data_IF_561253346145
#
_entry.id   IF_561253346145
#
_cell.length_a   1.000
_cell.length_b   1.000
_cell.length_c   1.000
_cell.angle_alpha   90.00
_cell.angle_beta   90.00
_cell.angle_gamma   90.00
#
_symmetry.space_group_name_H-M   'P 1'
#
loop_
_entity.id
_entity.type
_entity.pdbx_description
1 polymer ?
#
# COMPACT_ATOMS: atom_id res chain seq x y z
N UNK A 1 8.98 24.40 -27.60
CA UNK A 1 7.47 25.23 -26.18
C UNK A 1 5.88 25.43 -26.63
N UNK A 2 5.78 24.77 -25.91
CA UNK A 2 4.23 24.30 -26.00
C UNK A 2 3.48 25.36 -25.37
N UNK A 3 2.61 26.29 -26.37
CA UNK A 3 2.14 27.39 -25.67
C UNK A 3 0.62 26.47 -25.08
N UNK A 4 0.59 26.49 -23.33
CA UNK A 4 -0.64 25.90 -22.91
C UNK A 4 -1.29 26.72 -23.01
N UNK A 5 -3.04 26.63 -23.74
CA UNK A 5 -4.15 27.35 -23.71
C UNK A 5 -5.17 26.36 -23.58
N UNK A 6 -6.42 26.10 -23.00
CA UNK A 6 -7.87 25.15 -23.24
C UNK A 6 -8.14 24.38 -22.36
N UNK A 7 -8.46 24.84 -21.02
CA UNK A 7 -9.45 24.13 -20.39
C UNK A 7 -8.52 22.74 -20.10
N UNK A 8 -7.72 21.77 -20.32
CA UNK A 8 -6.99 21.05 -19.63
C UNK A 8 -6.33 20.82 -18.26
N UNK A 9 -6.41 20.13 -17.38
CA UNK A 9 -5.88 19.72 -16.42
C UNK A 9 -4.09 19.93 -16.93
N UNK A 10 -3.59 20.62 -15.85
CA UNK A 10 -2.00 21.04 -16.16
C UNK A 10 -0.85 20.28 -16.15
N UNK A 11 -1.33 18.74 -15.81
CA UNK A 11 -0.27 17.80 -15.75
C UNK A 11 -0.97 17.08 -17.28
N UNK A 12 -2.04 17.30 -17.30
CA UNK A 12 -2.14 16.12 -18.74
C UNK A 12 -1.90 16.43 -20.19
N UNK A 13 -0.99 17.36 -19.89
CA UNK A 13 -0.25 18.06 -20.61
C UNK A 13 1.21 17.22 -20.90
N UNK A 14 1.85 16.47 -19.86
CA UNK A 14 2.77 15.87 -19.62
C UNK A 14 2.21 14.73 -19.71
N UNK A 15 2.25 13.58 -21.11
CA UNK A 15 1.54 12.14 -21.21
C UNK A 15 2.96 11.05 -21.34
N UNK A 16 4.01 11.61 -21.39
CA UNK A 16 5.22 10.62 -21.88
C UNK A 16 5.89 10.61 -20.48
N UNK A 17 5.60 9.36 -19.79
CA UNK A 17 6.65 8.92 -18.64
C UNK A 17 7.42 7.84 -18.93
N UNK A 18 8.80 8.45 -18.46
CA UNK A 18 10.03 7.49 -18.92
C UNK A 18 10.31 6.79 -17.34
N UNK A 19 10.59 5.54 -17.06
CA UNK A 19 10.48 4.76 -15.99
C UNK A 19 12.19 4.15 -16.01
N UNK A 20 13.17 4.75 -15.45
CA UNK A 20 14.40 3.75 -15.27
C UNK A 20 14.24 2.70 -14.08
N UNK A 21 14.68 1.22 -14.57
CA UNK A 21 14.22 0.09 -13.53
C UNK A 21 12.90 0.08 -13.51
N UNK A 22 11.96 -0.04 -14.87
CA UNK A 22 10.69 -0.43 -14.93
C UNK A 22 10.00 -1.66 -14.32
N UNK A 23 11.00 -3.03 -14.37
CA UNK A 23 10.49 -4.07 -13.92
C UNK A 23 10.47 -4.15 -12.50
N UNK A 24 11.05 -3.18 -11.36
CA UNK A 24 11.04 -3.38 -9.69
C UNK A 24 9.47 -3.41 -9.36
N UNK A 25 9.24 -4.02 -8.67
CA UNK A 25 7.85 -4.33 -7.91
C UNK A 25 7.13 -2.93 -7.48
N UNK A 26 8.00 -2.08 -6.84
CA UNK A 26 6.91 -0.98 -7.28
C UNK A 26 6.91 -0.10 -8.22
N UNK A 27 7.64 -0.13 -8.78
CA UNK A 27 8.05 0.67 -10.37
C UNK A 27 6.94 0.27 -10.87
N UNK A 28 6.63 -1.04 -11.41
CA UNK A 28 5.88 -1.52 -12.13
C UNK A 28 4.34 -1.50 -11.99
N UNK A 29 4.26 -1.32 -11.11
CA UNK A 29 2.94 -0.89 -10.39
C UNK A 29 2.18 0.12 -10.69
N UNK A 30 3.22 1.26 -10.63
CA UNK A 30 3.01 3.01 -11.26
C UNK A 30 2.95 2.91 -12.36
N UNK A 31 3.68 2.20 -13.07
CA UNK A 31 3.61 2.21 -15.03
C UNK A 31 2.49 1.74 -15.10
N UNK A 32 1.96 0.36 -15.05
CA UNK A 32 0.61 -0.18 -15.03
C UNK A 32 -0.45 0.79 -14.94
N UNK A 33 -0.50 1.54 -14.05
CA UNK A 33 -1.30 2.55 -13.49
C UNK A 33 -1.61 3.33 -14.37
N UNK A 34 -0.48 4.31 -14.89
CA UNK A 34 -0.26 5.32 -16.17
C UNK A 34 -0.81 4.64 -17.35
N UNK A 35 -0.42 3.41 -17.78
CA UNK A 35 -0.45 3.18 -18.88
C UNK A 35 -1.94 2.81 -19.20
N UNK A 36 -2.79 2.57 -18.25
CA UNK A 36 -4.13 2.35 -18.43
C UNK A 36 -5.04 3.44 -17.99
N UNK A 37 -4.32 5.30 -17.58
CA UNK A 37 -5.06 6.38 -17.37
C UNK A 37 -4.17 7.06 -18.78
N UNK A 38 -4.11 6.20 -19.71
CA UNK A 38 -3.81 6.54 -20.47
C UNK A 38 -2.28 7.77 -21.09
N UNK A 39 -1.81 7.15 -20.36
CA UNK A 39 -0.12 8.30 -20.08
C UNK A 39 0.34 7.50 -21.57
N UNK A 40 1.69 7.75 -22.13
CA UNK A 40 2.70 7.37 -22.60
C UNK A 40 3.56 6.73 -22.44
N UNK A 41 3.54 5.49 -21.50
CA UNK A 41 4.32 4.60 -20.58
C UNK A 41 5.64 4.10 -21.98
N UNK A 42 6.83 4.97 -21.33
CA UNK A 42 8.20 4.05 -22.08
C UNK A 42 9.03 3.68 -20.32
N UNK A 43 9.92 2.57 -20.40
CA UNK A 43 10.96 2.43 -19.53
C UNK A 43 12.26 1.43 -20.10
N UNK A 44 13.19 1.48 -19.15
CA UNK A 44 13.96 0.67 -19.29
C UNK A 44 14.31 -0.54 -18.24
N UNK A 45 14.78 -1.29 -18.45
CA UNK A 45 15.16 -2.86 -17.54
C UNK A 45 16.78 -3.32 -17.96
N UNK A 46 17.57 -3.94 -17.26
CA UNK A 46 18.51 -4.98 -17.35
C UNK A 46 18.23 -6.26 -18.10
N UNK A 47 17.49 -6.76 -17.95
CA UNK A 47 16.94 -7.98 -18.49
C UNK A 47 14.85 -8.01 -18.40
N UNK A 48 14.59 -8.67 -19.57
CA UNK A 48 13.93 -9.47 -19.63
C UNK A 48 13.24 -9.64 -18.52
N UNK A 49 11.87 -9.58 -17.67
CA UNK A 49 11.31 -10.51 -16.71
C UNK A 49 9.49 -10.41 -16.61
N UNK A 50 8.93 -11.34 -16.44
CA UNK A 50 7.53 -11.68 -16.54
C UNK A 50 6.36 -10.23 -16.10
N UNK A 51 7.52 -9.51 -15.42
CA UNK A 51 6.83 -7.82 -15.13
C UNK A 51 6.93 -6.83 -16.54
N UNK A 52 8.16 -6.95 -16.55
CA UNK A 52 8.37 -6.48 -18.25
C UNK A 52 7.36 -6.67 -19.48
N UNK A 53 7.22 -8.63 -19.20
CA UNK A 53 6.19 -8.82 -20.40
C UNK A 53 4.46 -8.14 -20.51
N UNK A 54 4.22 -8.26 -18.84
CA UNK A 54 3.23 -7.58 -18.53
C UNK A 54 2.89 -6.41 -18.96
N UNK A 55 3.87 -5.48 -18.40
CA UNK A 55 3.71 -4.55 -18.90
C UNK A 55 3.87 -3.61 -20.51
N UNK A 56 4.26 -4.44 -21.14
CA UNK A 56 4.32 -4.22 -22.77
C UNK A 56 2.54 -4.57 -23.62
N UNK A 57 2.02 -5.98 -22.51
CA UNK A 57 0.84 -6.10 -23.09
C UNK A 57 -0.07 -5.18 -22.43
N UNK A 58 0.69 -4.32 -21.46
CA UNK A 58 -0.79 -3.21 -21.05
C UNK A 58 0.12 -1.80 -21.97
N UNK A 59 0.40 -1.85 -22.67
CA UNK A 59 0.72 -1.34 -23.64
C UNK A 59 2.04 -0.34 -23.28
N UNK A 60 3.10 -0.33 -22.54
CA UNK A 60 4.48 0.22 -22.30
C UNK A 60 5.61 -0.07 -23.10
N UNK A 61 6.43 0.85 -23.73
CA UNK A 61 7.83 -0.07 -24.44
C UNK A 61 8.31 0.02 -24.07
N UNK A 62 9.11 -1.10 -23.57
CA UNK A 62 10.23 -1.44 -22.34
C UNK A 62 11.71 -1.23 -23.37
N UNK A 63 12.53 -0.72 -23.32
CA UNK A 63 14.18 -1.24 -23.49
C UNK A 63 14.54 -1.97 -22.77
N UNK A 64 15.46 -2.90 -22.81
CA UNK A 64 16.60 -3.54 -22.54
C UNK A 64 18.11 -3.21 -22.36
N UNK A 65 18.53 -2.80 -21.21
CA UNK A 65 19.95 -2.21 -20.98
C UNK A 65 19.56 -0.87 -20.94
N UNK A 66 20.22 0.00 -20.22
CA UNK A 66 20.02 1.69 -19.99
C UNK A 66 21.01 2.38 -21.47
N UNK A 67 20.49 3.16 -21.86
CA UNK A 67 21.21 3.86 -23.28
C UNK A 67 20.54 5.44 -23.02
N UNK A 68 20.95 6.59 -23.41
CA UNK A 68 20.66 7.62 -23.16
C UNK A 68 19.27 8.00 -24.80
N UNK A 69 19.58 7.01 -25.72
CA UNK A 69 18.27 7.25 -26.81
C UNK A 69 16.99 6.82 -26.12
N UNK A 70 16.93 5.71 -24.75
CA UNK A 70 15.83 5.75 -24.20
C UNK A 70 15.09 6.41 -23.82
N UNK A 71 15.41 7.65 -22.89
CA UNK A 71 14.54 8.44 -22.93
C UNK A 71 13.67 9.29 -23.65
N UNK A 72 13.94 9.32 -24.94
CA UNK A 72 13.15 9.75 -26.12
C UNK A 72 12.68 11.13 -26.14
N UNK A 73 11.25 11.19 -26.26
CA UNK A 73 10.51 12.24 -26.05
C UNK A 73 9.58 12.34 -24.79
N UNK A 74 10.05 11.51 -23.59
CA UNK A 74 9.84 12.01 -22.31
C UNK A 74 9.65 13.35 -21.85
N UNK A 75 8.53 13.63 -21.27
CA UNK A 75 7.99 15.00 -20.42
C UNK A 75 8.37 14.79 -18.80
N UNK A 76 8.64 13.28 -18.62
CA UNK A 76 9.28 13.08 -16.85
C UNK A 76 10.09 11.87 -16.95
N UNK A 77 11.24 11.64 -16.29
CA UNK A 77 11.92 10.35 -15.74
C UNK A 77 11.58 10.05 -14.71
N UNK A 78 10.81 9.08 -14.40
CA UNK A 78 11.33 8.48 -12.77
C UNK A 78 11.98 7.29 -12.51
N UNK A 79 12.63 7.37 -11.43
CA UNK A 79 13.76 6.46 -10.69
C UNK A 79 13.58 5.89 -9.66
N UNK A 80 14.14 4.76 -9.49
CA UNK A 80 14.40 3.96 -8.20
C UNK A 80 15.51 4.57 -7.56
N UNK A 81 15.67 4.37 -6.46
CA UNK A 81 16.69 4.17 -5.48
C UNK A 81 18.02 3.52 -5.44
N UNK A 82 17.67 2.53 -6.49
CA UNK A 82 18.59 2.08 -6.80
C UNK A 82 19.61 2.22 -8.24
N UNK A 83 18.97 3.10 -9.16
CA UNK A 83 19.80 4.15 -10.11
C UNK A 83 20.71 5.26 -9.61
N UNK A 84 22.05 4.40 -9.78
CA UNK A 84 23.26 5.00 -9.44
C UNK A 84 24.14 6.17 -10.47
N UNK A 85 24.46 7.43 -9.87
CA UNK A 85 25.24 8.01 -10.53
C UNK A 85 26.02 7.63 -11.88
N UNK A 86 25.65 8.47 -13.14
CA UNK A 86 26.36 7.94 -14.42
C UNK A 86 25.29 6.70 -15.01
N UNK A 87 23.85 7.07 -14.71
CA UNK A 87 23.38 6.20 -15.42
C UNK A 87 22.92 7.16 -16.76
N UNK A 88 23.53 6.40 -18.18
CA UNK A 88 23.24 7.59 -19.11
C UNK A 88 21.78 8.28 -19.51
N UNK A 89 20.46 7.32 -19.32
CA UNK A 89 19.22 7.69 -18.97
C UNK A 89 18.67 9.06 -17.99
N UNK A 90 19.59 9.10 -16.90
CA UNK A 90 19.57 9.54 -15.92
C UNK A 90 20.37 11.06 -16.41
N UNK A 91 21.68 11.18 -16.96
CA UNK A 91 22.83 12.03 -17.24
C UNK A 91 21.70 12.76 -18.69
N UNK A 92 21.35 12.19 -19.77
CA UNK A 92 20.67 12.59 -20.59
C UNK A 92 19.47 12.98 -20.15
N UNK A 93 18.47 12.93 -19.39
CA UNK A 93 17.24 13.63 -19.47
C UNK A 93 17.80 14.76 -18.17
N UNK A 94 18.91 14.93 -17.70
CA UNK A 94 19.64 15.96 -16.85
C UNK A 94 19.86 17.41 -18.52
N UNK A 95 20.42 16.97 -19.31
CA UNK A 95 20.86 17.73 -20.28
C UNK A 95 19.80 18.42 -21.12
N UNK A 96 18.96 17.66 -21.07
CA UNK A 96 17.85 18.11 -21.66
C UNK A 96 16.95 18.54 -20.32
N UNK A 97 17.23 19.09 -19.48
CA UNK A 97 16.16 19.62 -18.05
C UNK A 97 14.75 18.93 -18.00
N UNK A 98 14.74 17.60 -18.67
CA UNK A 98 13.66 16.83 -18.67
C UNK A 98 14.07 16.68 -16.62
N UNK A 99 12.61 16.87 -16.37
CA UNK A 99 12.04 16.31 -14.71
C UNK A 99 12.74 14.89 -14.59
N UNK A 100 13.13 15.10 -12.94
CA UNK A 100 13.57 13.52 -12.47
C UNK A 100 12.82 13.39 -11.25
N UNK A 101 12.06 12.53 -11.07
CA UNK A 101 11.48 12.33 -9.59
C UNK A 101 11.54 10.70 -9.26
N UNK A 102 11.69 10.96 -8.13
CA UNK A 102 11.72 9.59 -7.31
C UNK A 102 10.36 8.78 -7.19
N UNK A 103 10.28 7.21 -7.36
CA UNK A 103 9.22 6.49 -7.25
C UNK A 103 8.30 7.25 -6.16
N UNK A 104 8.26 7.54 -5.07
CA UNK A 104 7.47 7.89 -4.28
C UNK A 104 7.02 9.16 -4.36
N UNK A 105 7.46 10.07 -5.43
CA UNK A 105 6.68 11.44 -5.59
C UNK A 105 6.05 11.09 -6.85
N UNK A 106 6.00 10.60 -7.87
CA UNK A 106 5.23 10.09 -8.68
C UNK A 106 4.18 8.99 -8.68
N UNK A 107 4.49 8.27 -7.12
CA UNK A 107 2.71 7.65 -6.24
C UNK A 107 2.39 9.16 -5.83
N UNK A 108 2.92 9.95 -5.21
CA UNK A 108 2.03 10.75 -4.68
C UNK A 108 1.19 12.16 -5.87
N UNK A 109 1.83 12.31 -7.07
CA UNK A 109 0.69 12.36 -7.96
C UNK A 109 0.13 11.63 -8.57
N UNK A 110 -0.18 10.43 -8.58
CA UNK A 110 -1.15 9.48 -8.79
C UNK A 110 -2.35 9.47 -8.10
N UNK A 111 -2.06 9.70 -6.42
CA UNK A 111 -2.74 9.95 -5.76
C UNK A 111 -3.27 11.40 -4.95
N UNK A 112 -2.95 12.64 -6.41
CA UNK A 112 -3.83 13.85 -6.11
C UNK A 112 -4.79 13.36 -7.38
N UNK A 113 -4.75 12.63 -8.38
CA UNK A 113 -5.86 13.02 -8.97
C UNK A 113 -6.75 11.32 -9.11
N UNK A 114 -6.51 10.80 -7.85
CA UNK A 114 -7.55 9.66 -6.98
C UNK A 114 -7.91 9.66 -6.42
N UNK A 115 -8.91 9.47 -5.46
CA UNK A 115 -9.31 9.21 -4.53
C UNK A 115 -8.25 8.21 -3.21
N UNK A 116 -6.99 9.02 -2.43
CA UNK A 116 -6.09 8.38 -2.21
C UNK A 116 -6.12 7.76 -0.68
N UNK A 117 -6.16 6.84 -0.31
CA UNK A 117 -6.22 5.51 0.79
C UNK A 117 -4.61 5.33 1.10
N UNK A 118 -4.28 6.31 2.06
CA UNK A 118 -2.71 5.90 2.56
C UNK A 118 -2.44 4.89 3.63
N UNK A 119 -2.28 3.47 3.80
CA UNK A 119 -1.67 2.98 4.61
C UNK A 119 -0.18 2.86 5.53
N UNK A 120 -0.53 3.42 6.37
CA UNK A 120 1.38 3.81 7.61
C UNK A 120 1.15 3.12 8.78
N UNK A 121 2.28 2.76 9.10
CA UNK A 121 2.82 2.61 10.67
C UNK A 121 3.91 1.53 10.26
N UNK A 122 4.37 1.14 11.60
CA UNK A 122 6.11 0.34 11.73
C UNK A 122 5.38 -1.20 10.95
N UNK A 123 4.26 -1.84 11.41
CA UNK A 123 4.13 -3.15 11.12
C UNK A 123 2.80 -3.24 10.75
N UNK A 124 2.10 -4.03 9.64
CA UNK A 124 0.76 -4.69 9.22
C UNK A 124 0.49 -3.80 8.03
N UNK A 125 1.51 -3.01 7.71
CA UNK A 125 0.66 -1.84 6.11
C UNK A 125 0.75 -3.10 4.72
N UNK A 126 1.41 -3.65 4.23
CA UNK A 126 1.26 -4.88 3.48
C UNK A 126 -0.08 -5.22 3.67
N UNK A 127 -0.46 -5.98 4.80
CA UNK A 127 -1.68 -6.60 5.02
C UNK A 127 -3.12 -5.93 5.08
N UNK A 128 -2.58 -4.93 5.95
CA UNK A 128 -3.97 -3.68 5.71
C UNK A 128 -3.81 -3.25 4.90
N UNK A 129 -3.36 -2.68 3.78
CA UNK A 129 -3.69 -2.48 2.21
C UNK A 129 -4.00 -3.38 1.60
N UNK A 130 -3.75 -4.65 1.88
CA UNK A 130 -4.29 -5.61 0.84
C UNK A 130 -5.57 -6.40 1.31
N UNK A 131 -6.20 -5.95 2.79
CA UNK A 131 -7.64 -6.24 3.34
C UNK A 131 -8.37 -5.14 3.34
N UNK A 132 -7.89 -4.10 2.47
CA UNK A 132 -8.35 -2.41 2.60
C UNK A 132 -9.18 -3.01 0.82
N UNK A 133 -8.04 -2.95 0.36
CA UNK A 133 -8.17 -3.51 -1.20
C UNK A 133 -9.23 -4.44 -1.42
N UNK A 134 -9.42 -5.63 -0.89
CA UNK A 134 -10.70 -6.59 -1.03
C UNK A 134 -11.56 -6.06 -0.57
N UNK A 135 -11.85 -6.16 0.50
CA UNK A 135 -12.90 -4.91 1.20
C UNK A 135 -13.91 -4.26 0.16
N UNK A 136 -13.00 -3.18 -0.41
CA UNK A 136 -13.42 -1.84 -1.25
C UNK A 136 -13.90 -3.01 -2.11
N UNK A 137 -13.29 -3.65 -3.32
CA UNK A 137 -13.59 -4.92 -4.44
C UNK A 137 -14.96 -5.37 -4.27
N UNK A 138 -14.98 -6.29 -2.98
CA UNK A 138 -16.11 -7.04 -2.80
C UNK A 138 -16.82 -6.21 -2.54
N UNK A 139 -16.87 -4.83 -2.21
CA UNK A 139 -18.01 -3.81 -2.25
C UNK A 139 -18.39 -2.95 -3.05
N UNK A 140 -17.83 -3.16 -4.35
CA UNK A 140 -17.84 -3.01 -5.65
C UNK A 140 -17.76 -1.25 -5.58
N UNK A 141 -16.52 -1.24 -4.84
CA UNK A 141 -16.22 0.07 -5.21
C UNK A 141 -14.65 0.04 -6.38
N UNK A 142 -14.16 -1.06 -6.40
CA UNK A 142 -13.18 -1.71 -7.79
C UNK A 142 -11.53 -0.87 -7.18
N UNK A 143 -10.81 -1.12 -6.54
CA UNK A 143 -9.93 0.94 -6.37
C UNK A 143 -8.34 -0.39 -6.93
N UNK A 144 -7.83 1.13 -7.05
CA UNK A 144 -6.56 0.31 -7.91
C UNK A 144 -5.62 0.27 -6.50
N UNK A 145 -4.89 -0.43 -6.47
CA UNK A 145 -3.79 -0.74 -5.51
C UNK A 145 -2.43 -0.70 -6.16
N UNK A 146 -1.08 0.17 -4.87
CA UNK A 146 0.10 -0.40 -4.86
C UNK A 146 0.72 -0.74 -3.42
N UNK A 147 1.04 -2.09 -3.37
CA UNK A 147 1.21 -2.64 -2.46
C UNK A 147 2.86 -3.40 -2.63
N UNK A 148 3.79 -3.06 -0.91
CA UNK A 148 4.78 -3.68 -1.62
C UNK A 148 5.10 -5.38 -1.21
N UNK A 149 4.29 -6.12 -0.91
CA UNK A 149 3.79 -7.38 -1.64
C UNK A 149 2.86 -8.18 -2.38
N UNK A 150 2.91 -9.00 -3.44
CA UNK A 150 1.83 -9.87 -3.89
C UNK A 150 0.95 -10.24 -3.08
N UNK A 151 -0.23 -9.29 -3.53
CA UNK A 151 -1.84 -10.11 -3.22
C UNK A 151 -2.03 -11.06 -4.40
N UNK A 152 -2.07 -12.43 -3.14
CA UNK A 152 -2.22 -13.84 -3.63
C UNK A 152 -3.71 -13.74 -5.00
N UNK A 153 -5.00 -12.98 -4.32
CA UNK A 153 -6.41 -12.68 -4.92
C UNK A 153 -5.77 -12.98 -6.75
N UNK A 154 -5.13 -11.24 -6.54
CA UNK A 154 -4.69 -10.96 -7.70
C UNK A 154 -3.73 -11.36 -8.43
N UNK A 155 -2.85 -12.03 -7.98
CA UNK A 155 -1.53 -12.38 -8.51
C UNK A 155 -0.65 -11.19 -9.03
N UNK A 156 -0.45 -9.98 -7.80
CA UNK A 156 0.25 -8.66 -8.48
C UNK A 156 0.28 -7.85 -7.52
N UNK A 157 1.21 -7.44 -7.51
CA UNK A 157 1.62 -6.46 -6.29
C UNK A 157 0.97 -5.14 -6.58
N UNK A 158 0.51 -4.56 -7.42
CA UNK A 158 -0.50 -3.31 -8.24
C UNK A 158 -1.28 -3.84 -8.92
N UNK A 159 -2.79 -3.58 -8.90
CA UNK A 159 -4.25 -3.64 -9.95
C UNK A 159 -4.37 -2.48 -10.26
N UNK A 160 -4.71 -2.40 -11.47
CA UNK A 160 -5.91 -0.91 -11.41
C UNK A 160 -6.82 -1.63 -11.59
N UNK A 161 -7.88 -0.63 -10.67
CA UNK A 161 -9.39 -0.98 -10.60
C UNK A 161 -9.95 -0.04 -11.51
N UNK A 162 -11.11 -0.02 -11.74
CA UNK A 162 -12.07 0.81 -12.34
C UNK A 162 -12.31 1.47 -11.79
N UNK A 163 -12.96 2.07 -10.28
CA UNK A 163 -13.57 2.78 -9.34
C UNK A 163 -12.30 3.79 -8.64
N UNK A 164 -13.17 5.16 -8.37
CA UNK A 164 -12.02 5.95 -7.95
C UNK A 164 -11.01 5.89 -6.94
N UNK A 165 -11.11 4.91 -6.19
CA UNK A 165 -10.20 5.06 -5.04
C UNK A 165 -8.66 4.47 -5.52
N UNK A 166 -7.82 4.87 -4.76
CA UNK A 166 -6.32 4.11 -4.86
C UNK A 166 -5.88 3.94 -3.31
N UNK A 167 -5.26 2.73 -3.26
CA UNK A 167 -5.08 1.91 -1.76
C UNK A 167 -3.18 1.78 -2.33
N UNK A 168 -2.59 2.43 -1.13
CA UNK A 168 -1.39 2.52 -1.21
C UNK A 168 -0.65 2.25 -0.05
N UNK A 169 0.28 1.48 -0.23
CA UNK A 169 1.17 1.42 1.27
C UNK A 169 2.13 2.86 1.33
N UNK A 170 2.08 3.37 2.72
CA UNK A 170 2.68 4.61 3.00
C UNK A 170 4.11 4.50 3.69
N UNK A 171 5.34 4.42 3.14
CA UNK A 171 6.31 3.91 3.85
C UNK A 171 6.70 4.94 4.66
N UNK A 172 6.81 5.10 5.95
CA UNK A 172 7.49 6.05 6.70
C UNK A 172 9.23 5.35 6.94
N UNK A 173 9.65 4.19 6.61
CA UNK A 173 11.17 4.18 7.24
C UNK A 173 11.82 5.36 6.49
N UNK A 174 11.87 5.43 4.95
CA UNK A 174 12.55 6.75 4.70
C UNK A 174 11.93 8.38 4.55
N UNK A 175 10.73 7.67 5.12
CA UNK A 175 9.96 9.88 5.16
C UNK A 175 9.01 9.89 3.93
N UNK A 176 9.06 8.84 3.48
CA UNK A 176 8.97 9.00 1.76
C UNK A 176 7.02 9.21 1.87
N UNK A 177 6.70 8.56 3.09
CA UNK A 177 5.23 8.83 2.75
C UNK A 177 4.65 10.49 3.76
N UNK A 178 5.66 11.38 4.08
CA UNK A 178 5.74 12.92 3.96
C UNK A 178 5.65 13.30 2.80
N UNK A 179 5.15 12.71 1.48
CA UNK A 179 4.98 13.42 -0.47
C UNK A 179 3.67 12.86 -0.31
N UNK A 180 2.49 11.94 0.00
CA UNK A 180 1.65 11.69 -0.31
C UNK A 180 0.30 12.31 0.36
N UNK A 181 -0.53 13.05 -0.23
CA UNK A 181 -1.94 13.51 -0.03
C UNK A 181 -2.77 13.06 -0.23
N UNK A 182 -3.13 11.83 1.01
CA UNK A 182 -4.32 10.96 0.76
C UNK A 182 -5.94 12.04 1.54
N UNK A 183 -6.67 11.39 1.08
CA UNK A 183 -8.17 11.34 1.79
C UNK A 183 -8.48 10.59 2.69
N UNK A 184 -7.88 9.72 2.70
CA UNK A 184 -8.02 8.77 3.94
C UNK A 184 -6.92 8.20 4.53
N UNK A 185 -6.25 8.39 5.68
CA UNK A 185 -5.08 7.93 6.16
C UNK A 185 -5.05 6.80 7.59
N UNK A 186 -4.17 5.79 7.29
CA UNK A 186 -5.01 4.78 8.27
C UNK A 186 -3.25 4.55 9.25
N UNK A 187 -3.37 4.81 10.25
CA UNK A 187 -2.10 4.13 11.24
C UNK A 187 -1.98 3.22 11.76
N UNK A 188 -1.42 2.10 11.81
CA UNK A 188 -1.34 0.90 12.26
C UNK A 188 -1.14 0.57 13.56
N UNK A 189 0.20 1.34 14.08
CA UNK A 189 1.08 0.92 14.85
C UNK A 189 2.45 1.99 14.96
N UNK A 190 3.02 2.50 15.73
CA UNK A 190 3.82 3.57 15.40
C UNK A 190 4.88 3.00 16.57
N UNK A 191 6.52 2.05 16.23
CA UNK A 191 7.64 1.41 16.86
C UNK A 191 8.51 1.73 16.59
N UNK A 192 9.67 1.77 17.72
CA UNK A 192 10.90 1.93 16.73
C UNK A 192 11.96 1.07 16.28
N UNK A 193 11.69 1.61 14.54
CA UNK A 193 12.32 0.69 13.68
C UNK A 193 12.48 2.01 12.67
N UNK A 194 14.01 1.92 11.64
CA UNK A 194 14.63 2.60 10.45
C UNK A 194 14.83 3.67 11.51
N UNK A 195 15.26 4.25 12.88
CA UNK A 195 15.68 5.17 13.33
C UNK A 195 16.27 6.11 12.73
N UNK A 196 17.67 5.34 12.02
CA UNK A 196 19.12 6.00 11.15
C UNK A 196 18.16 7.06 10.57
N UNK A 197 16.88 6.99 9.91
CA UNK A 197 16.34 8.07 9.05
C UNK A 197 15.51 8.92 9.69
N UNK A 198 15.97 8.58 11.19
CA UNK A 198 14.94 10.20 12.01
C UNK A 198 16.39 10.28 13.09
N UNK A 199 17.68 10.30 12.71
CA UNK A 199 18.16 10.69 13.40
C UNK A 199 18.65 9.60 14.74
N UNK A 200 18.07 8.92 14.84
CA UNK A 200 18.00 7.95 15.90
C UNK A 200 16.96 8.56 17.01
N UNK A 201 16.07 9.40 17.16
CA UNK A 201 15.02 9.71 17.38
C UNK A 201 13.97 9.56 17.30
N UNK A 202 13.26 8.94 18.36
CA UNK A 202 12.08 8.06 18.39
C UNK A 202 11.06 9.70 18.26
N UNK A 203 11.30 10.12 18.60
CA UNK A 203 10.31 11.62 19.40
C UNK A 203 10.33 12.25 17.39
N UNK A 204 11.03 12.02 16.18
CA UNK A 204 10.87 12.51 15.03
C UNK A 204 10.46 11.80 15.06
N UNK A 205 10.56 10.64 14.39
CA UNK A 205 9.52 9.63 14.09
C UNK A 205 8.46 9.75 14.17
N UNK A 206 7.43 9.52 15.83
CA UNK A 206 6.42 10.25 16.12
C UNK A 206 5.79 12.09 15.45
N UNK A 207 6.50 12.22 15.56
CA UNK A 207 6.29 13.62 15.09
C UNK A 207 6.13 13.82 13.48
N UNK A 208 6.75 13.12 12.53
CA UNK A 208 6.68 12.66 11.57
C UNK A 208 5.14 11.84 10.87
N UNK A 209 4.39 10.82 12.04
CA UNK A 209 3.18 10.52 12.34
C UNK A 209 2.22 11.38 12.21
N UNK A 210 2.32 12.38 12.89
CA UNK A 210 1.61 13.75 12.72
C UNK A 210 1.64 14.68 11.92
N UNK A 211 2.65 14.81 11.10
CA UNK A 211 2.78 15.47 10.25
C UNK A 211 2.19 14.83 8.97
N UNK A 212 2.14 13.75 8.63
CA UNK A 212 1.63 12.81 7.57
C UNK A 212 -0.21 12.83 7.72
N UNK A 213 -0.36 13.18 9.02
CA UNK A 213 -1.76 13.02 9.57
C UNK A 213 -2.50 14.71 9.22
N UNK A 214 -1.59 15.71 9.48
CA UNK A 214 -1.92 16.92 9.01
C UNK A 214 -2.00 17.18 7.67
N UNK A 215 -1.39 16.30 6.36
CA UNK A 215 -1.65 16.07 5.03
C UNK A 215 -3.15 15.81 4.58
N UNK A 216 -3.63 15.59 5.54
CA UNK A 216 -5.07 14.77 5.33
C UNK A 216 -6.10 16.62 4.75
N UNK A 217 -6.58 16.63 4.11
CA UNK A 217 -7.52 17.92 3.84
C UNK A 217 -8.35 17.73 5.01
N UNK A 218 -8.87 19.06 5.39
CA UNK A 218 -9.81 19.23 6.14
C UNK A 218 -11.03 18.04 6.65
N UNK A 219 -11.61 17.68 5.10
CA UNK A 219 -12.36 16.64 5.03
C UNK A 219 -12.05 15.48 5.06
N UNK A 220 -10.73 15.51 5.05
CA UNK A 220 -10.66 13.85 4.96
C UNK A 220 -10.45 13.01 6.61
N UNK A 221 -10.07 11.76 6.65
CA UNK A 221 -9.88 10.61 7.62
C UNK A 221 -8.93 10.41 8.36
N UNK A 222 -8.57 10.30 9.47
CA UNK A 222 -7.71 9.51 10.09
C UNK A 222 -8.53 7.91 10.22
N UNK A 223 -8.39 6.98 10.37
CA UNK A 223 -8.14 5.89 10.90
C UNK A 223 -7.31 4.95 11.98
N UNK A 224 -7.52 5.30 13.26
CA UNK A 224 -6.33 5.16 14.12
C UNK A 224 -6.61 3.88 15.25
N UNK A 225 -5.48 3.16 15.79
CA UNK A 225 -5.47 2.01 16.38
C UNK A 225 -5.19 2.49 17.68
N UNK A 226 -6.22 2.27 18.78
CA UNK A 226 -5.73 3.46 19.82
C UNK A 226 -5.36 1.76 20.67
N UNK A 227 -5.18 0.81 20.35
CA UNK A 227 -4.64 -0.29 21.07
C UNK A 227 -3.31 0.01 21.33
N UNK A 228 -2.42 0.65 20.13
CA UNK A 228 -1.28 1.03 20.65
C UNK A 228 -1.13 2.71 20.81
N UNK A 229 -0.26 2.46 22.54
CA UNK A 229 -0.52 3.88 23.04
C UNK A 229 -0.03 5.20 22.72
N UNK A 230 1.21 4.83 21.45
CA UNK A 230 1.29 6.07 20.50
C UNK A 230 0.09 6.50 19.45
N UNK A 231 -0.10 5.56 18.81
CA UNK A 231 -1.06 5.84 18.32
C UNK A 231 -2.39 6.26 18.69
N UNK A 232 -2.98 6.42 19.81
CA UNK A 232 -4.21 6.23 20.57
C UNK A 232 -3.27 7.73 21.14
N UNK A 233 -1.84 8.18 21.88
CA UNK A 233 -1.64 9.78 21.96
C UNK A 233 -2.08 10.58 20.73
N UNK A 234 -1.76 10.31 19.57
CA UNK A 234 -1.95 10.67 18.20
C UNK A 234 -3.40 11.05 17.95
N UNK A 235 -4.31 10.22 18.35
CA UNK A 235 -5.60 10.36 17.95
C UNK A 235 -5.98 11.36 19.20
N UNK A 236 -5.50 11.56 20.44
CA UNK A 236 -6.19 12.56 21.33
C UNK A 236 -5.90 14.11 20.33
N UNK A 237 -4.87 14.42 19.50
CA UNK A 237 -4.22 15.86 19.04
C UNK A 237 -5.02 16.08 17.47
N UNK A 238 -4.98 15.01 16.72
CA UNK A 238 -6.02 14.81 15.58
C UNK A 238 -6.88 15.85 15.56
N UNK A 239 -6.58 16.69 14.66
CA UNK A 239 -7.92 18.00 13.44
C UNK A 239 -8.50 17.67 12.84
N UNK A 240 -8.82 16.62 12.90
CA UNK A 240 -9.28 15.76 11.24
C UNK A 240 -10.18 14.84 11.53
N UNK A 241 -11.32 14.74 10.73
CA UNK A 241 -12.13 13.42 11.01
C UNK A 241 -11.69 12.29 11.30
N UNK A 242 -11.92 11.37 12.48
CA UNK A 242 -10.75 10.57 13.62
C UNK A 242 -12.45 8.99 13.21
N UNK A 243 -11.90 7.94 12.94
CA UNK A 243 -12.81 6.55 13.34
C UNK A 243 -11.46 5.97 14.21
N UNK A 244 -11.47 5.36 15.28
CA UNK A 244 -10.89 4.69 15.91
C UNK A 244 -10.85 2.87 15.60
N UNK A 245 -9.85 2.49 15.88
CA UNK A 245 -10.26 1.13 16.40
C UNK A 245 -9.54 0.25 16.80
N UNK A 246 -9.97 -1.17 17.56
CA UNK A 246 -8.89 -1.72 18.45
C UNK A 246 -10.06 -2.53 19.09
N UNK A 247 -9.42 -3.46 20.33
CA UNK A 247 -10.13 -4.13 21.22
C UNK A 247 -10.41 -3.19 22.36
N UNK A 248 -9.80 -2.22 22.59
CA UNK A 248 -10.17 -1.01 23.21
C UNK A 248 -11.98 -0.67 23.73
N UNK A 249 -12.27 -0.94 24.44
CA UNK A 249 -13.58 -0.55 25.00
C UNK A 249 -14.10 0.98 24.27
N UNK A 250 -13.50 2.10 24.26
CA UNK A 250 -13.68 2.65 23.91
C UNK A 250 -13.50 2.72 21.76
N UNK A 251 -12.79 1.98 21.33
CA UNK A 251 -12.74 1.94 19.56
C UNK A 251 -14.25 2.08 19.49
N UNK A 252 -14.07 2.75 18.24
CA UNK A 252 -15.22 3.24 17.51
C UNK A 252 -15.73 1.58 16.72
N UNK A 253 -14.23 1.07 16.10
CA UNK A 253 -14.67 0.07 15.02
C UNK A 253 -14.15 -1.61 16.39
N UNK A 254 -14.50 -1.95 16.72
CA UNK A 254 -13.89 -2.81 17.82
C UNK A 254 -14.14 -4.83 17.19
N UNK A 255 -13.11 -5.36 17.84
CA UNK A 255 -13.45 -6.77 17.85
C UNK A 255 -13.84 -7.13 18.90
N UNK A 256 -14.82 -8.19 19.46
CA UNK A 256 -14.96 -8.89 20.52
C UNK A 256 -14.82 -10.48 20.65
N UNK A 257 -14.75 -11.49 21.22
CA UNK A 257 -14.31 -12.51 21.50
C UNK A 257 -13.82 -13.19 20.81
N UNK A 258 -12.98 -13.15 20.51
CA UNK A 258 -11.13 -13.14 19.74
C UNK A 258 -10.65 -14.73 20.18
N UNK A 259 -10.99 -15.76 18.96
CA UNK A 259 -10.62 -16.86 19.19
C UNK A 259 -10.11 -17.94 17.95
N UNK A 260 -8.81 -18.16 17.88
CA UNK A 260 -8.02 -18.58 16.75
C UNK A 260 -8.39 -20.10 16.75
N UNK A 261 -8.45 -20.09 15.45
CA UNK A 261 -8.26 -22.01 15.22
C UNK A 261 -7.48 -22.20 13.98
N UNK A 262 -6.21 -22.55 14.31
CA UNK A 262 -5.12 -22.84 13.17
C UNK A 262 -4.68 -21.32 12.47
N UNK A 263 -5.18 -21.78 11.47
CA UNK A 263 -4.77 -20.19 10.52
C UNK A 263 -6.04 -19.98 10.50
N UNK A 264 -7.39 -19.59 10.53
CA UNK A 264 -8.29 -18.95 10.85
C UNK A 264 -8.48 -18.33 12.39
N UNK A 265 -9.03 -16.69 12.66
CA UNK A 265 -9.75 -16.36 13.43
C UNK A 265 -10.43 -16.02 13.33
N UNK A 266 -11.65 -16.21 14.81
CA UNK A 266 -12.85 -16.01 14.81
C UNK A 266 -13.21 -14.89 15.40
N UNK A 267 -13.81 -13.74 15.26
CA UNK A 267 -14.22 -12.49 16.28
C UNK A 267 -15.52 -12.29 15.97
N UNK A 268 -16.33 -11.37 17.20
CA UNK A 268 -17.46 -10.45 16.62
C UNK A 268 -16.94 -8.82 16.19
N UNK A 269 -16.96 -8.87 15.17
CA UNK A 269 -17.26 -7.29 14.85
C UNK A 269 -18.30 -6.39 14.96
N UNK A 270 -17.61 -5.13 15.44
CA UNK A 270 -18.49 -4.58 15.78
C UNK A 270 -18.43 -2.39 15.00
N UNK A 271 -18.96 -2.59 14.68
CA UNK A 271 -18.98 -1.97 13.45
C UNK A 271 -19.99 -0.26 14.08
N UNK A 272 -19.64 0.95 14.02
CA UNK A 272 -20.61 1.82 14.72
C UNK A 272 -22.15 2.03 14.02
N UNK A 273 -22.93 2.18 14.93
CA UNK A 273 -24.85 2.10 14.58
C UNK A 273 -25.25 1.08 13.67
N UNK A 274 -24.30 -0.30 13.77
CA UNK A 274 -24.58 -1.56 13.20
C UNK A 274 -24.93 -2.45 14.53
N UNK A 275 -25.56 -3.83 13.70
CA UNK A 275 -25.88 -4.77 14.61
C UNK A 275 -24.23 -5.79 14.24
N UNK A 276 -24.06 -6.43 15.56
CA UNK A 276 -22.51 -7.05 15.79
C UNK A 276 -22.51 -8.15 14.44
N UNK A 277 -21.67 -8.32 13.68
CA UNK A 277 -21.54 -9.56 12.81
C UNK A 277 -20.22 -10.71 13.37
N UNK A 278 -20.91 -12.08 13.27
CA UNK A 278 -19.66 -12.82 13.63
C UNK A 278 -18.56 -12.78 12.02
N UNK A 279 -17.53 -12.96 12.32
CA UNK A 279 -16.33 -12.79 11.23
C UNK A 279 -15.27 -14.16 11.92
N UNK A 280 -14.68 -14.88 10.26
CA UNK A 280 -13.61 -15.80 10.50
C UNK A 280 -12.59 -15.37 9.58
N UNK A 281 -11.75 -14.40 10.00
CA UNK A 281 -10.61 -14.25 9.45
C UNK A 281 -10.27 -15.38 8.63
N UNK A 282 -10.10 -15.35 7.52
CA UNK A 282 -8.71 -16.48 6.91
C UNK A 282 -7.18 -16.18 7.02
N UNK A 283 -7.15 -15.47 8.06
CA UNK A 283 -5.77 -15.33 8.63
C UNK A 283 -5.56 -15.69 10.43
N UNK A 284 -4.27 -15.74 10.95
CA UNK A 284 -4.02 -16.49 11.94
C UNK A 284 -3.69 -14.96 13.03
N UNK A 285 -4.13 -14.85 14.19
CA UNK A 285 -3.27 -13.74 15.05
C UNK A 285 -4.09 -12.67 15.20
N UNK A 286 -4.16 -12.29 16.50
CA UNK A 286 -4.51 -10.90 17.30
C UNK A 286 -4.25 -10.05 16.02
N UNK A 287 -3.22 -10.09 15.87
CA UNK A 287 -2.37 -8.64 14.94
C UNK A 287 -3.16 -8.71 13.16
N UNK A 288 -3.25 -9.76 12.66
CA UNK A 288 -4.53 -9.54 11.76
C UNK A 288 -5.95 -9.40 11.82
N UNK A 289 -6.69 -9.53 13.06
CA UNK A 289 -7.64 -8.75 13.38
C UNK A 289 -7.60 -7.79 13.13
N UNK A 290 -6.41 -6.98 14.43
CA UNK A 290 -6.45 -5.45 13.81
C UNK A 290 -6.19 -4.84 12.80
N UNK A 291 -5.43 -5.80 11.59
CA UNK A 291 -5.43 -5.35 10.03
C UNK A 291 -6.27 -5.19 9.71
N UNK A 292 -7.77 -6.34 10.06
CA UNK A 292 -8.89 -6.10 9.44
C UNK A 292 -10.14 -5.18 10.04
N UNK A 293 -9.34 -5.33 11.16
CA UNK A 293 -10.31 -3.99 11.53
C UNK A 293 -10.04 -2.63 11.32
N UNK A 294 -8.86 -2.37 10.69
CA UNK A 294 -8.51 -0.91 9.68
C UNK A 294 -9.39 -1.20 8.50
N UNK A 295 -8.78 -2.13 7.66
CA UNK A 295 -10.18 -2.58 6.64
C UNK A 295 -11.46 -2.32 6.58
N UNK A 296 -12.13 -2.72 7.91
CA UNK A 296 -13.51 -2.81 7.70
C UNK A 296 -13.85 -1.14 8.09
N UNK A 297 -13.24 -0.61 8.79
CA UNK A 297 -13.39 0.90 9.48
C UNK A 297 -13.29 1.78 8.25
N UNK A 298 -12.28 1.22 7.13
CA UNK A 298 -12.32 2.03 5.67
C UNK A 298 -13.44 1.57 4.84
N UNK A 299 -13.95 0.76 4.93
CA UNK A 299 -15.13 0.12 3.98
C UNK A 299 -15.97 0.56 4.69
N UNK A 300 -16.67 0.29 5.90
CA UNK A 300 -17.97 1.26 6.71
C UNK A 300 -18.00 2.65 6.21
N UNK A 301 -17.07 3.35 6.69
CA UNK A 301 -16.80 4.71 5.84
C UNK A 301 -17.36 5.17 4.29
N UNK A 302 -16.87 4.42 3.66
CA UNK A 302 -16.95 4.73 2.17
C UNK A 302 -18.04 4.38 1.83
N UNK A 303 -19.42 3.04 2.85
CA UNK A 303 -20.33 2.76 2.49
C UNK A 303 -20.46 1.32 1.79
N UNK A 304 -19.52 0.55 2.13
CA UNK A 304 -19.44 -0.57 1.91
C UNK A 304 -20.51 -1.61 2.53
N UNK A 305 -21.54 -2.01 2.34
CA UNK A 305 -22.38 -3.11 2.91
C UNK A 305 -21.63 -4.18 3.86
N UNK A 306 -22.04 -3.79 5.07
CA UNK A 306 -21.25 -4.67 5.94
C UNK A 306 -21.66 -6.49 5.43
N UNK A 307 -22.20 -6.71 5.42
CA UNK A 307 -22.22 -8.28 4.88
C UNK A 307 -20.96 -8.44 3.81
N UNK A 308 -20.52 -7.70 2.54
CA UNK A 308 -19.74 -7.41 1.64
C UNK A 308 -18.25 -7.21 2.91
N UNK A 309 -18.22 -6.41 3.80
CA UNK A 309 -16.89 -6.51 4.67
C UNK A 309 -17.10 -7.95 5.17
N UNK A 310 -17.62 -8.36 5.58
CA UNK A 310 -17.55 -9.81 6.33
C UNK A 310 -17.04 -10.93 5.23
N UNK A 311 -17.92 -11.21 4.17
CA UNK A 311 -17.57 -12.00 3.28
C UNK A 311 -16.30 -11.37 2.62
N UNK A 312 -15.51 -10.24 2.58
CA UNK A 312 -14.62 -9.84 1.77
C UNK A 312 -12.57 -10.73 3.13
N UNK A 313 -13.11 -10.20 4.19
CA UNK A 313 -12.71 -10.95 5.38
C UNK A 313 -12.59 -12.51 5.14
N UNK A 314 -13.95 -13.14 5.46
CA UNK A 314 -13.46 -14.31 5.17
C UNK A 314 -13.39 -15.15 3.96
N UNK A 315 -13.02 -14.52 2.64
CA UNK A 315 -12.51 -15.03 1.49
C UNK A 315 -11.21 -14.67 1.07
N UNK A 316 -10.78 -13.96 2.32
CA UNK A 316 -9.19 -13.46 1.77
C UNK A 316 -8.04 -14.38 1.65
N UNK A 317 -7.36 -14.47 0.25
CA UNK A 317 -6.83 -15.52 -0.07
C UNK A 317 -5.17 -15.42 0.46
N UNK A 318 -4.87 -13.93 1.72
CA UNK A 318 -3.41 -13.68 1.91
C UNK A 318 -2.45 -13.20 1.41
N UNK A 319 -1.29 -13.32 1.43
CA UNK A 319 -0.50 -12.47 0.72
C UNK A 319 0.79 -13.12 0.86
N UNK A 320 1.84 -13.05 -0.34
CA UNK A 320 2.70 -14.02 -0.72
C UNK A 320 3.50 -13.33 0.88
N UNK A 321 4.24 -14.21 1.31
CA UNK A 321 5.22 -14.62 2.54
C UNK A 321 4.82 -13.25 3.66
N UNK A 322 3.48 -13.37 3.95
CA UNK A 322 2.76 -12.94 5.10
C UNK A 322 1.96 -14.55 5.76
N UNK A 323 2.32 -14.95 6.65
CA UNK A 323 2.45 -16.10 7.50
C UNK A 323 1.42 -17.20 5.40
N UNK A 324 2.98 -17.08 4.90
CA UNK A 324 1.98 -17.87 3.50
C UNK A 324 2.23 -19.51 3.46
N UNK A 325 1.15 -20.07 3.68
CA UNK A 325 0.72 -21.59 3.67
C UNK A 325 1.06 -21.91 2.51
N UNK A 326 2.36 -22.78 2.30
CA UNK A 326 3.09 -23.43 1.07
C UNK A 326 2.52 -24.74 0.46
N UNK A 327 2.09 -25.46 1.67
CA UNK A 327 1.95 -26.94 1.64
C UNK A 327 2.21 -27.78 2.36
N UNK A 328 1.53 -28.77 2.72
CA UNK A 328 2.54 -30.11 3.33
C UNK A 328 3.27 -30.85 2.72
N UNK A 329 4.27 -30.94 3.28
CA UNK A 329 5.47 -31.87 3.01
C UNK A 329 5.15 -33.66 3.71
N UNK A 330 5.26 -34.25 2.97
CA UNK A 330 5.50 -35.78 3.86
C UNK A 330 7.03 -36.04 3.47
N UNK A 331 7.63 -36.56 5.02
CA UNK A 331 8.93 -36.73 5.04
C UNK A 331 9.26 -38.37 4.83
N UNK A 332 10.46 -38.52 4.40
CA UNK A 332 10.61 -40.00 4.67
C UNK A 332 10.73 -40.91 5.74
N UNK A 333 10.65 -40.37 6.76
CA UNK A 333 10.25 -40.74 8.19
C UNK A 333 8.63 -42.04 8.13
N UNK A 334 7.86 -40.25 7.43
CA UNK A 334 6.31 -40.84 7.23
C UNK A 334 5.67 -39.88 7.90
N UNK A 335 6.23 -38.78 8.59
CA UNK A 335 5.67 -37.19 8.96
C UNK A 335 5.22 -36.56 7.96
N UNK A 336 4.22 -35.54 8.58
CA UNK A 336 3.52 -34.42 7.39
C UNK A 336 4.06 -33.47 8.10
N UNK A 337 4.84 -32.43 7.72
CA UNK A 337 5.37 -30.91 8.08
C UNK A 337 4.50 -29.87 6.73
N UNK A 338 4.14 -29.41 8.17
CA UNK A 338 3.36 -27.79 6.75
C UNK A 338 4.49 -26.95 7.10
N UNK A 339 4.56 -26.29 5.89
CA UNK A 339 5.33 -25.20 5.42
C UNK A 339 4.63 -23.97 5.19
N UNK A 340 5.17 -23.20 6.04
CA UNK A 340 4.52 -21.59 6.42
C UNK A 340 6.05 -21.03 5.93
N UNK A 341 5.93 -19.88 5.18
CA UNK A 341 6.54 -18.51 4.79
C UNK A 341 6.39 -17.35 5.00
N UNK A 342 7.20 -16.58 6.26
CA UNK A 342 6.73 -15.36 6.39
C UNK A 342 8.01 -14.60 6.41
N UNK A 343 7.72 -13.19 5.78
CA UNK A 343 8.63 -12.05 5.76
C UNK A 343 8.75 -11.16 7.40
N UNK A 344 8.41 -11.71 8.43
CA UNK A 344 8.93 -11.39 9.86
C UNK A 344 9.90 -11.21 9.76
N UNK A 345 10.71 -10.15 10.22
CA UNK A 345 12.16 -9.57 10.53
C UNK A 345 12.31 -8.60 11.59
N UNK A 346 11.36 -8.08 12.13
CA UNK A 346 11.23 -7.60 13.55
C UNK A 346 11.16 -8.52 14.56
N UNK A 347 11.30 -8.58 15.78
CA UNK A 347 11.60 -9.26 16.66
C UNK A 347 10.09 -9.17 17.36
N UNK A 348 9.08 -7.90 17.45
CA UNK A 348 7.39 -8.34 17.02
C UNK A 348 6.68 -8.89 16.00
N UNK A 349 7.41 -9.05 15.27
CA UNK A 349 6.61 -9.22 13.49
C UNK A 349 6.54 -11.02 14.31
N UNK A 350 8.42 -11.36 14.35
CA UNK A 350 8.42 -12.96 14.90
C UNK A 350 7.39 -13.44 16.10
N UNK A 351 7.41 -12.74 17.04
CA UNK A 351 6.50 -12.88 17.80
C UNK A 351 5.21 -13.58 17.25
N UNK A 352 4.59 -12.35 16.75
CA UNK A 352 3.16 -12.53 16.27
C UNK A 352 3.39 -13.78 15.73
N UNK A 353 3.89 -14.04 14.53
CA UNK A 353 4.12 -15.27 13.83
C UNK A 353 4.48 -16.74 14.64
N UNK A 354 4.90 -16.94 16.33
CA UNK A 354 4.82 -17.65 16.49
C UNK A 354 3.81 -18.11 17.61
N UNK A 355 3.31 -16.86 17.85
CA UNK A 355 2.14 -16.87 18.97
C UNK A 355 0.44 -17.75 17.81
#
# INVERSE_FOLDING_TARGET
MNRLYQDADFASAFRCIHFVGIGGAGMSGIAEVLCTLGYTVTGSDLHPSRTTARLIEAGAKVSYGHKAENVGDADVVVMTSAIHAGNPEIDAARARRIPIVPRAEMLAELMRFRRGIAIAGTHGKTTTTSLTASVLSEGGLDPTFVIGGQLLSAGANARLGSGDWLVAEADESDGSFLRLNPLIAVITNVDADHLENYGGDFARMQAAFAEFLHRLPFYGLAVLCIDDPKVHALAANVQRHLVTYGFADDAQVRATDVVQHGARTQFTLRLPELAPHAVELNLPGRHNVLNALAAAAVGWHLGVDELAIVRALETFQGIGRRFNVLGDLRLSSGACVQVVDDYGHHPRELAATFA
#
